data_IF_408867105648
#
_entry.id   IF_408867105648
#
_cell.length_a   1.000
_cell.length_b   1.000
_cell.length_c   1.000
_cell.angle_alpha   90.00
_cell.angle_beta   90.00
_cell.angle_gamma   90.00
#
_symmetry.space_group_name_H-M   'P 1'
#
loop_
_entity.id
_entity.type
_entity.pdbx_description
1 polymer ?
#
# COMPACT_ATOMS: atom_id res chain seq x y z
N UNK A 1 9.72 2.88 -2.48
CA UNK A 1 8.78 1.86 -3.11
C UNK A 1 7.78 2.14 -3.84
N UNK A 2 7.73 1.63 -5.08
CA UNK A 2 6.63 1.47 -6.21
C UNK A 2 6.04 0.30 -6.39
N UNK A 3 4.61 0.29 -6.64
CA UNK A 3 3.95 -0.73 -6.69
C UNK A 3 2.51 -0.41 -7.77
N UNK A 4 1.42 -1.56 -8.03
CA UNK A 4 0.74 -0.98 -9.02
C UNK A 4 -0.73 -1.06 -7.99
N UNK A 5 -1.97 -0.25 -9.51
CA UNK A 5 -3.23 -0.07 -8.35
C UNK A 5 -3.71 -1.42 -8.19
N UNK A 6 -3.49 -2.32 -9.07
CA UNK A 6 -3.76 -3.82 -8.72
C UNK A 6 -3.76 -4.36 -6.99
N UNK A 7 -2.44 -4.26 -6.74
CA UNK A 7 -1.63 -4.52 -5.34
C UNK A 7 -2.42 -3.74 -4.88
N UNK A 8 -2.73 -2.46 -4.62
CA UNK A 8 -2.80 -1.62 -3.12
C UNK A 8 -4.64 -2.41 -3.58
N UNK A 9 -5.33 -2.91 -4.27
CA UNK A 9 -6.81 -3.50 -4.35
C UNK A 9 -6.74 -4.58 -3.95
N UNK A 10 -5.85 -5.74 -3.77
CA UNK A 10 -5.53 -6.98 -3.74
C UNK A 10 -5.18 -6.54 -2.07
N UNK A 11 -4.08 -5.39 -1.62
CA UNK A 11 -3.76 -5.51 -0.29
C UNK A 11 -5.69 -4.71 0.60
N UNK A 12 -6.42 -4.42 0.30
CA UNK A 12 -7.47 -3.95 0.43
C UNK A 12 -8.01 -4.99 0.68
N UNK A 13 -8.25 -5.59 -0.04
CA UNK A 13 -9.27 -6.81 0.11
C UNK A 13 -8.57 -7.81 1.09
N UNK A 14 -7.62 -8.50 1.18
CA UNK A 14 -7.06 -8.93 2.30
C UNK A 14 -6.55 -8.37 3.40
N UNK A 15 -6.95 -7.03 3.79
CA UNK A 15 -6.73 -6.77 4.81
C UNK A 15 -8.28 -6.52 5.75
N UNK A 16 -9.83 -6.45 4.37
CA UNK A 16 -10.80 -7.04 5.49
C UNK A 16 -10.80 -8.33 5.35
N UNK A 17 -10.28 -9.30 4.62
CA UNK A 17 -10.73 -10.51 5.33
C UNK A 17 -9.30 -11.16 6.29
N UNK A 18 -8.52 -10.54 6.58
CA UNK A 18 -7.68 -10.62 7.87
C UNK A 18 -8.21 -9.87 9.30
N UNK A 19 -8.80 -8.92 9.03
CA UNK A 19 -9.50 -8.36 9.88
C UNK A 19 -11.02 -9.22 10.37
N UNK A 20 -11.67 -10.12 9.66
CA UNK A 20 -12.77 -10.57 9.50
C UNK A 20 -12.35 -11.98 10.18
N UNK A 21 -11.06 -12.47 9.95
CA UNK A 21 -10.81 -13.69 10.53
C UNK A 21 -10.12 -13.97 12.04
N UNK A 22 -9.64 -12.72 11.86
CA UNK A 22 -9.10 -12.22 13.60
C UNK A 22 -10.13 -11.96 14.48
N UNK A 23 -11.43 -11.12 14.03
CA UNK A 23 -12.65 -11.22 14.43
C UNK A 23 -13.13 -12.36 15.19
N UNK A 24 -13.34 -13.74 13.83
CA UNK A 24 -13.92 -15.07 14.50
C UNK A 24 -13.01 -15.60 15.14
N UNK A 25 -11.70 -15.29 14.92
CA UNK A 25 -10.92 -16.17 16.07
C UNK A 25 -11.08 -15.51 17.55
N UNK A 26 -10.93 -14.15 17.80
CA UNK A 26 -11.00 -13.46 18.94
C UNK A 26 -11.99 -14.15 19.86
N UNK A 27 -13.42 -14.57 18.72
CA UNK A 27 -15.08 -14.84 19.24
C UNK A 27 -14.32 -16.13 19.79
N UNK A 28 -14.11 -16.92 18.80
CA UNK A 28 -14.11 -18.67 19.20
C UNK A 28 -13.05 -18.51 20.68
N UNK A 29 -12.16 -17.58 20.79
CA UNK A 29 -11.31 -17.89 22.18
C UNK A 29 -11.83 -17.42 22.85
N UNK A 30 -12.61 -16.49 23.25
CA UNK A 30 -13.17 -15.77 24.37
C UNK A 30 -12.20 -14.26 24.36
N UNK A 31 -11.86 -14.51 23.88
CA UNK A 31 -10.26 -13.02 24.10
C UNK A 31 -11.28 -11.72 23.74
N UNK A 32 -11.27 -11.32 24.50
CA UNK A 32 -12.12 -9.59 24.83
C UNK A 32 -11.03 -8.90 23.33
N UNK A 33 -12.00 -8.25 22.91
CA UNK A 33 -11.34 -7.14 21.76
C UNK A 33 -10.03 -6.18 21.57
N UNK A 34 -9.68 -6.34 23.10
CA UNK A 34 -8.25 -5.49 23.65
C UNK A 34 -6.90 -6.12 23.34
N UNK A 35 -6.66 -7.40 22.14
CA UNK A 35 -5.52 -7.76 22.25
C UNK A 35 -5.65 -7.75 20.56
N UNK A 36 -5.36 -6.45 19.56
CA UNK A 36 -5.09 -7.19 18.20
C UNK A 36 -3.78 -7.01 17.88
N UNK A 37 -3.81 -7.60 16.83
CA UNK A 37 -2.12 -8.28 16.93
C UNK A 37 -1.34 -6.68 16.44
N UNK A 38 -0.17 -6.70 16.44
CA UNK A 38 1.09 -5.88 15.87
C UNK A 38 0.64 -5.63 14.21
N UNK A 39 0.35 -6.69 13.61
CA UNK A 39 -0.06 -6.82 12.39
C UNK A 39 -1.03 -6.03 11.71
N UNK A 40 -2.35 -6.60 12.52
CA UNK A 40 -3.44 -5.98 12.67
C UNK A 40 -3.78 -4.17 12.95
N UNK A 41 -2.50 -3.89 13.71
CA UNK A 41 -2.07 -2.58 14.13
C UNK A 41 -1.82 -2.06 12.56
N UNK A 42 -0.93 -2.62 12.11
CA UNK A 42 -0.08 -2.52 11.37
C UNK A 42 -1.11 -2.26 9.50
N UNK A 43 -2.20 -3.21 9.46
CA UNK A 43 -3.17 -3.08 8.49
C UNK A 43 -3.60 -1.76 8.30
N UNK A 44 -4.53 -1.97 9.62
CA UNK A 44 -5.63 -0.48 9.57
C UNK A 44 -4.82 0.64 9.33
N UNK A 45 -3.45 0.77 9.50
CA UNK A 45 -2.74 1.92 9.74
C UNK A 45 -2.57 2.35 8.02
N UNK A 46 -2.36 1.43 7.52
CA UNK A 46 -2.19 1.01 6.26
C UNK A 46 -3.21 1.11 4.81
N UNK A 47 -4.28 0.29 5.36
CA UNK A 47 -5.80 0.29 4.85
C UNK A 47 -6.37 1.75 5.16
N UNK A 48 -5.81 3.02 5.82
CA UNK A 48 -6.76 4.17 6.19
C UNK A 48 -5.92 5.31 5.08
N UNK A 49 -4.61 4.92 4.46
CA UNK A 49 -3.89 5.59 3.67
C UNK A 49 -4.34 5.58 2.40
N UNK A 50 -4.63 3.98 2.33
CA UNK A 50 -4.98 3.66 0.15
C UNK A 50 -6.11 4.45 0.25
N UNK A 51 -7.25 4.57 0.89
CA UNK A 51 -8.62 5.42 0.64
C UNK A 51 -8.19 6.65 -0.66
N UNK A 52 -6.91 7.63 0.08
CA UNK A 52 -6.74 8.72 -1.00
C UNK A 52 -6.62 8.71 -2.39
N UNK A 53 -5.88 6.86 -2.25
CA UNK A 53 -4.98 6.54 -3.53
C UNK A 53 -6.38 6.09 -4.34
N UNK A 54 -7.43 5.50 -3.94
CA UNK A 54 -8.61 4.73 -4.56
C UNK A 54 -9.37 5.66 -4.71
N UNK A 55 -9.96 7.09 -3.85
CA UNK A 55 -10.46 8.03 -4.20
C UNK A 55 -10.08 8.71 -5.60
N UNK A 56 -8.22 9.14 -5.93
CA UNK A 56 -7.81 9.74 -7.06
C UNK A 56 -8.16 8.47 -8.36
N UNK A 57 -7.57 7.04 -8.04
CA UNK A 57 -8.05 6.29 -9.36
C UNK A 57 -9.41 6.11 -9.52
N UNK A 58 -10.14 6.13 -8.88
CA UNK A 58 -11.89 6.28 -8.70
C UNK A 58 -12.32 7.68 -10.07
N UNK A 59 -11.91 8.81 -9.12
CA UNK A 59 -11.59 9.91 -9.96
C UNK A 59 -11.00 9.79 -11.55
N UNK A 60 -9.78 9.65 -11.73
CA UNK A 60 -9.39 9.17 -13.03
C UNK A 60 -9.99 7.92 -13.79
N UNK A 61 -10.73 7.40 -13.83
CA UNK A 61 -11.49 5.76 -14.02
C UNK A 61 -12.59 6.81 -14.65
N UNK A 62 -13.54 7.43 -13.65
CA UNK A 62 -14.55 8.65 -14.22
C UNK A 62 -14.24 9.35 -15.17
N UNK A 63 -13.02 10.13 -15.32
CA UNK A 63 -12.75 11.12 -16.20
C UNK A 63 -12.80 10.26 -17.58
N UNK A 64 -12.13 8.57 -17.62
CA UNK A 64 -11.58 8.12 -18.73
C UNK A 64 -13.28 6.99 -19.09
N UNK A 65 -14.77 7.03 -18.17
CA UNK A 65 -15.73 7.10 -18.61
C UNK A 65 -16.17 7.99 -19.68
N UNK A 66 -16.13 9.20 -19.17
CA UNK A 66 -16.85 10.32 -19.87
C UNK A 66 -16.37 10.64 -20.98
N UNK A 67 -14.80 10.30 -20.79
CA UNK A 67 -14.12 10.49 -22.24
C UNK A 67 -14.24 9.24 -23.18
N UNK A 68 -14.65 8.65 -22.77
CA UNK A 68 -15.57 7.51 -24.25
C UNK A 68 -17.22 6.99 -24.16
N UNK A 69 -17.54 7.84 -23.88
CA UNK A 69 -19.03 8.34 -23.41
C UNK A 69 -19.84 8.21 -25.14
N UNK A 70 -20.59 7.45 -25.07
CA UNK A 70 -21.56 7.62 -26.78
C UNK A 70 -21.99 8.93 -26.23
N UNK A 71 -22.41 9.60 -26.91
CA UNK A 71 -23.40 10.95 -27.21
C UNK A 71 -24.31 11.05 -28.40
N UNK A 72 -25.26 11.68 -28.12
CA UNK A 72 -26.26 11.94 -29.36
C UNK A 72 -25.78 12.97 -30.60
N UNK A 73 -26.40 13.22 -31.22
CA UNK A 73 -25.80 13.99 -32.24
C UNK A 73 -26.34 15.46 -31.72
N UNK A 74 -26.49 16.18 -30.24
CA UNK A 74 -26.22 17.02 -29.76
C UNK A 74 -25.07 17.48 -29.08
N UNK A 75 -24.58 16.60 -28.70
CA UNK A 75 -23.31 16.18 -27.81
C UNK A 75 -24.08 15.50 -26.01
N UNK A 76 -24.83 15.68 -25.96
CA UNK A 76 -25.47 14.96 -24.61
C UNK A 76 -25.49 13.20 -24.83
N UNK A 77 -24.63 13.38 -23.42
CA UNK A 77 -24.45 11.81 -22.85
C UNK A 77 -25.27 10.89 -22.97
N UNK A 78 -25.38 9.59 -23.70
CA UNK A 78 -25.91 8.61 -23.49
C UNK A 78 -26.12 7.65 -22.47
N UNK A 79 -27.06 7.76 -21.36
CA UNK A 79 -26.90 7.04 -20.41
C UNK A 79 -28.16 5.98 -19.93
N UNK A 80 -28.02 4.81 -19.68
CA UNK A 80 -28.86 3.92 -19.16
C UNK A 80 -29.86 4.17 -18.27
N UNK A 81 -31.11 3.61 -17.66
CA UNK A 81 -32.10 3.73 -16.95
C UNK A 81 -31.37 4.02 -15.31
N UNK A 82 -30.17 3.55 -15.29
CA UNK A 82 -29.64 3.61 -13.81
C UNK A 82 -28.75 4.71 -13.80
N UNK A 83 -28.20 5.73 -14.62
CA UNK A 83 -27.38 6.87 -14.75
C UNK A 83 -26.02 6.63 -15.21
N UNK A 84 -25.90 5.15 -15.46
CA UNK A 84 -24.40 4.82 -16.53
C UNK A 84 -24.20 5.21 -17.74
N UNK A 85 -23.07 6.28 -18.49
CA UNK A 85 -22.63 6.20 -19.28
C UNK A 85 -22.94 4.59 -20.59
N UNK A 86 -23.16 5.20 -21.55
CA UNK A 86 -23.37 4.01 -22.58
C UNK A 86 -22.16 4.09 -23.70
N UNK A 87 -21.46 3.37 -24.09
CA UNK A 87 -20.67 3.55 -24.63
C UNK A 87 -20.83 2.50 -26.43
N UNK A 88 -19.81 3.32 -27.23
CA UNK A 88 -20.41 2.46 -28.75
C UNK A 88 -18.75 1.49 -28.78
N UNK A 89 -19.25 0.38 -29.43
CA UNK A 89 -18.33 -0.64 -29.68
C UNK A 89 -16.82 -0.46 -29.31
N UNK A 90 -16.46 1.07 -30.31
CA UNK A 90 -15.45 1.43 -30.37
C UNK A 90 -14.60 2.00 -28.93
N UNK A 91 -15.79 2.83 -28.29
CA UNK A 91 -15.61 3.37 -26.93
C UNK A 91 -15.94 2.28 -25.85
N UNK A 92 -15.98 1.07 -26.23
CA UNK A 92 -15.92 0.59 -25.04
C UNK A 92 -14.28 -0.12 -25.19
N UNK A 93 -14.05 -0.30 -26.57
CA UNK A 93 -12.83 -1.30 -26.83
C UNK A 93 -11.44 -0.34 -26.01
N UNK A 94 -11.49 1.13 -26.37
CA UNK A 94 -10.85 2.21 -26.23
C UNK A 94 -11.03 2.21 -24.39
N UNK A 95 -12.15 2.18 -23.97
CA UNK A 95 -11.64 2.55 -22.57
C UNK A 95 -11.12 1.74 -21.69
N UNK A 96 -11.66 0.22 -22.28
CA UNK A 96 -11.37 -1.36 -21.72
C UNK A 96 -9.63 -1.25 -21.42
N UNK A 97 -9.01 -0.98 -22.37
CA UNK A 97 -7.50 -0.93 -22.65
C UNK A 97 -7.01 0.72 -21.69
N UNK A 98 -7.77 2.24 -22.08
CA UNK A 98 -7.15 3.10 -20.68
C UNK A 98 -7.55 2.58 -19.40
N UNK A 99 -8.27 1.89 -19.00
CA UNK A 99 -8.60 1.30 -18.01
C UNK A 99 -7.48 0.14 -17.09
N UNK A 100 -7.47 -0.66 -18.18
CA UNK A 100 -6.41 -1.48 -18.14
C UNK A 100 -5.26 -0.77 -17.98
N UNK A 101 -4.67 0.38 -18.88
CA UNK A 101 -3.41 0.71 -18.71
C UNK A 101 -3.19 1.39 -17.56
N UNK A 102 -4.75 2.39 -16.46
CA UNK A 102 -4.74 3.13 -15.16
C UNK A 102 -3.88 2.01 -13.91
N UNK A 103 -4.81 0.74 -13.89
CA UNK A 103 -4.93 -0.47 -13.01
C UNK A 103 -3.52 -0.28 -12.86
N UNK A 104 -2.86 -0.86 -13.95
CA UNK A 104 -1.59 -1.46 -14.33
C UNK A 104 0.06 -0.26 -14.41
N UNK A 105 -0.93 1.12 -13.98
CA UNK A 105 0.44 2.34 -13.71
C UNK A 105 0.90 1.98 -12.74
N UNK A 106 2.44 2.24 -12.19
CA UNK A 106 3.12 2.45 -10.77
C UNK A 106 2.28 3.58 -9.93
N UNK A 107 2.42 2.97 -8.40
CA UNK A 107 2.21 4.03 -7.84
C UNK A 107 2.85 3.91 -6.76
N UNK A 108 3.87 5.59 -6.71
CA UNK A 108 4.10 5.78 -5.38
C UNK A 108 3.63 5.51 -3.99
N UNK A 109 4.49 4.89 -3.40
CA UNK A 109 3.82 4.19 -2.50
C UNK A 109 4.60 4.64 -1.36
N UNK A 110 5.61 5.41 -0.87
CA UNK A 110 6.44 5.95 0.09
C UNK A 110 5.51 6.97 0.58
N UNK A 111 5.84 6.28 2.28
CA UNK A 111 5.04 6.64 3.03
C UNK A 111 3.94 6.07 3.27
N UNK A 112 3.39 5.08 2.44
CA UNK A 112 2.24 4.00 2.83
C UNK A 112 2.28 2.81 4.28
N UNK A 113 3.70 2.36 3.76
CA UNK A 113 4.03 1.94 4.22
C UNK A 113 4.35 1.71 6.27
N UNK A 114 3.91 0.38 6.80
CA UNK A 114 4.11 0.72 8.27
C UNK A 114 3.72 -0.71 8.79
N UNK A 115 5.31 -1.02 8.83
CA UNK A 115 6.24 -2.37 9.15
C UNK A 115 5.20 -2.63 10.46
N UNK A 116 4.77 -4.45 10.65
CA UNK A 116 4.39 -4.50 11.84
C UNK A 116 5.72 -4.87 12.82
N UNK A 117 5.91 -4.85 14.23
CA UNK A 117 6.50 -4.99 14.86
C UNK A 117 6.64 -6.78 15.11
N UNK A 118 5.89 -7.55 14.96
CA UNK A 118 5.30 -8.53 14.93
C UNK A 118 4.66 -9.76 13.71
N UNK A 119 4.89 -10.46 13.33
CA UNK A 119 3.78 -11.68 12.38
C UNK A 119 3.59 -12.72 13.25
N UNK A 120 2.38 -13.32 13.31
CA UNK A 120 1.92 -14.18 13.62
C UNK A 120 2.48 -15.11 13.20
N UNK A 121 2.64 -16.18 13.79
CA UNK A 121 3.61 -17.53 13.21
C UNK A 121 2.70 -18.36 12.22
N UNK A 122 1.12 -18.17 12.68
CA UNK A 122 0.46 -19.10 12.00
C UNK A 122 -0.85 -18.13 10.41
N UNK A 123 0.52 -16.90 10.10
CA UNK A 123 0.01 -16.35 8.90
C UNK A 123 -0.16 -17.54 7.62
N UNK A 124 -1.60 -17.23 7.30
CA UNK A 124 -0.93 -17.65 6.16
C UNK A 124 -0.32 -17.28 5.34
N UNK A 125 -0.24 -18.28 4.05
CA UNK A 125 1.17 -17.80 3.23
C UNK A 125 0.45 -16.62 2.53
N UNK A 126 -0.89 -16.71 1.63
CA UNK A 126 -1.72 -16.15 0.75
C UNK A 126 -1.43 -14.35 1.18
N UNK A 127 -1.23 -14.46 2.63
CA UNK A 127 -1.51 -12.97 3.25
C UNK A 127 -0.06 -12.31 3.33
N UNK A 128 1.30 -13.24 3.35
CA UNK A 128 2.75 -13.14 3.12
C UNK A 128 2.77 -12.24 1.99
N UNK A 129 2.24 -13.17 1.27
CA UNK A 129 2.29 -12.06 -0.71
C UNK A 129 1.74 -10.72 -0.73
N UNK A 130 0.40 -10.69 -0.12
CA UNK A 130 -0.32 -9.54 0.23
C UNK A 130 0.28 -8.34 0.76
N UNK A 131 0.74 -8.49 2.00
CA UNK A 131 1.05 -7.84 3.10
C UNK A 131 2.29 -6.99 3.09
N UNK A 132 3.68 -7.95 2.07
CA UNK A 132 5.27 -7.91 1.72
C UNK A 132 4.79 -6.33 0.94
N UNK A 133 5.61 -5.59 1.54
CA UNK A 133 6.15 -3.82 1.27
C UNK A 133 5.10 -3.13 1.43
N UNK A 134 3.85 -3.24 2.62
CA UNK A 134 2.91 -2.60 2.80
C UNK A 134 2.70 -3.24 4.56
N UNK A 135 3.19 -3.50 4.94
CA UNK A 135 2.41 -4.43 6.41
C UNK A 135 3.87 -5.69 6.81
N UNK A 136 4.24 -6.21 6.14
CA UNK A 136 5.49 -7.11 6.29
C UNK A 136 6.71 -5.97 5.40
N UNK A 137 7.70 -6.42 6.17
CA UNK A 137 8.94 -5.67 5.81
C UNK A 137 9.44 -6.75 4.79
N UNK A 138 9.77 -6.45 3.30
CA UNK A 138 10.36 -7.25 2.02
C UNK A 138 12.07 -8.03 2.55
N UNK A 139 12.64 -7.41 3.56
CA UNK A 139 13.89 -8.08 4.44
C UNK A 139 13.61 -9.39 4.67
N UNK A 140 11.85 -9.90 5.06
CA UNK A 140 12.12 -10.91 6.10
C UNK A 140 11.14 -11.72 5.28
N UNK A 141 11.14 -11.78 3.85
CA UNK A 141 11.03 -12.56 2.70
C UNK A 141 11.85 -13.23 2.43
N UNK A 142 12.13 -14.39 1.85
CA UNK A 142 12.95 -15.04 1.16
C UNK A 142 12.69 -15.20 -0.02
N UNK A 143 13.17 -15.62 -1.17
CA UNK A 143 12.94 -15.67 -2.35
C UNK A 143 12.08 -16.91 -3.06
N UNK A 144 11.62 -17.39 -1.94
CA UNK A 144 10.45 -18.36 -2.10
C UNK A 144 9.07 -17.72 -1.76
N UNK A 145 8.99 -16.25 -1.15
CA UNK A 145 8.02 -15.87 -0.72
C UNK A 145 7.63 -16.41 0.91
N UNK A 146 8.84 -16.91 1.59
CA UNK A 146 8.34 -17.42 3.04
C UNK A 146 8.87 -16.74 3.84
N UNK A 147 8.51 -16.18 5.37
CA UNK A 147 8.62 -15.67 6.08
C UNK A 147 9.85 -16.39 6.61
N UNK A 148 10.73 -15.57 6.54
CA UNK A 148 12.22 -15.67 7.38
C UNK A 148 12.26 -15.28 8.72
N UNK A 149 12.01 -16.02 9.64
CA UNK A 149 11.85 -15.82 11.16
C UNK A 149 12.94 -15.13 12.11
N UNK A 150 12.63 -13.98 12.63
CA UNK A 150 13.67 -12.73 12.93
C UNK A 150 12.70 -12.38 14.06
N UNK A 151 13.02 -13.33 15.35
CA UNK A 151 12.43 -11.97 16.47
C UNK A 151 13.04 -10.79 16.56
N UNK A 152 12.57 -9.65 16.53
CA UNK A 152 13.07 -8.80 16.99
C UNK A 152 13.96 -7.83 17.83
N UNK A 153 13.79 -9.03 18.87
CA UNK A 153 14.95 -8.76 20.63
C UNK A 153 16.45 -9.00 19.11
N UNK A 154 16.84 -9.57 18.13
CA UNK A 154 17.96 -9.66 17.78
C UNK A 154 18.32 -8.48 17.14
N UNK A 155 17.62 -7.71 16.24
CA UNK A 155 18.14 -6.33 16.05
C UNK A 155 18.38 -5.44 16.63
N UNK A 156 17.71 -5.46 18.53
CA UNK A 156 18.18 -4.51 19.00
C UNK A 156 19.68 -5.32 19.42
N UNK A 157 20.02 -6.29 19.08
CA UNK A 157 21.42 -6.62 19.85
C UNK A 157 22.83 -6.17 18.70
N UNK A 158 22.51 -5.54 17.86
CA UNK A 158 23.24 -4.52 16.70
C UNK A 158 22.82 -3.57 16.19
N UNK A 159 23.21 -2.27 17.01
CA UNK A 159 23.11 -0.94 17.40
C UNK A 159 24.21 -0.65 18.15
N UNK A 160 25.32 -1.68 17.26
CA UNK A 160 27.00 -1.13 18.16
C UNK A 160 27.13 -0.30 16.94
N UNK A 161 27.32 1.01 17.83
CA UNK A 161 28.17 2.55 17.36
C UNK A 161 28.12 2.92 16.09
N UNK A 162 27.90 3.42 15.20
CA UNK A 162 28.13 3.82 14.65
C UNK A 162 29.17 5.65 15.37
N UNK A 163 30.56 5.57 15.44
CA UNK A 163 30.53 6.92 16.14
C UNK A 163 30.33 7.72 15.03
N UNK A 164 30.22 9.26 15.60
CA UNK A 164 29.62 10.57 15.67
C UNK A 164 30.60 10.72 14.54
N UNK A 165 30.42 10.86 12.77
CA UNK A 165 31.13 11.70 11.95
C UNK A 165 30.92 12.70 12.45
N UNK A 166 32.41 13.38 13.07
CA UNK A 166 32.37 14.63 13.09
C UNK A 166 32.24 15.62 11.56
N UNK A 167 30.87 16.78 12.23
CA UNK A 167 30.58 17.24 11.25
C UNK A 167 31.92 18.37 11.24
N UNK A 168 32.67 18.52 9.98
CA UNK A 168 33.40 19.23 9.61
C UNK A 168 33.08 20.12 8.97
N UNK A 169 32.54 21.49 9.24
CA UNK A 169 32.01 22.37 8.93
C UNK A 169 33.25 23.58 8.12
N UNK A 170 33.41 23.34 6.60
CA UNK A 170 34.35 23.89 6.18
C UNK A 170 33.52 25.22 5.54
N UNK A 171 34.15 26.59 6.77
CA UNK A 171 34.20 27.67 6.82
C UNK A 171 35.15 28.46 5.73
N UNK A 172 34.78 28.60 4.27
CA UNK A 172 35.82 29.77 3.82
C UNK A 172 36.01 30.90 4.28
N UNK A 173 36.88 30.98 5.55
CA UNK A 173 37.38 32.64 5.99
C UNK A 173 39.20 32.57 5.83
N UNK A 174 39.37 33.96 5.54
CA UNK A 174 40.66 34.10 5.76
C UNK A 174 40.98 34.56 6.92
N UNK A 175 42.01 33.81 7.38
CA UNK A 175 43.30 34.66 8.01
C UNK A 175 43.13 34.11 9.56
N UNK A 176 44.16 33.23 10.14
CA UNK A 176 44.88 33.67 11.68
C UNK A 176 43.90 31.89 12.25
N UNK A 177 44.94 31.21 12.73
CA UNK A 177 44.61 30.12 13.54
C UNK A 177 45.29 30.37 14.83
N UNK A 178 44.48 30.30 15.97
CA UNK A 178 44.96 29.68 17.43
C UNK A 178 43.87 28.81 18.18
N UNK A 179 45.01 27.63 18.65
CA UNK A 179 44.50 26.67 18.90
C UNK A 179 43.76 26.98 20.71
N UNK A 180 43.05 26.59 21.15
CA UNK A 180 42.60 26.66 22.39
C UNK A 180 42.04 25.03 22.58
#
# INVERSE_FOLDING_TARGET
MVTTYNKILEFRAGAQFYEKAEKEKAEKEKRGRERDSKLAYAIRKVFKKTSSIIEKHEEALQDLRVEHAATDDDGIFLENERGTYRFTKEGTKAFNEAERKLRKAEVNIAGLAHYASEIPKDLDPDFVDIFVGFVIDPEWVNEDGELIRFSLEEKKGKKEMEPEKDVSISIKGNGNLVNV
#
